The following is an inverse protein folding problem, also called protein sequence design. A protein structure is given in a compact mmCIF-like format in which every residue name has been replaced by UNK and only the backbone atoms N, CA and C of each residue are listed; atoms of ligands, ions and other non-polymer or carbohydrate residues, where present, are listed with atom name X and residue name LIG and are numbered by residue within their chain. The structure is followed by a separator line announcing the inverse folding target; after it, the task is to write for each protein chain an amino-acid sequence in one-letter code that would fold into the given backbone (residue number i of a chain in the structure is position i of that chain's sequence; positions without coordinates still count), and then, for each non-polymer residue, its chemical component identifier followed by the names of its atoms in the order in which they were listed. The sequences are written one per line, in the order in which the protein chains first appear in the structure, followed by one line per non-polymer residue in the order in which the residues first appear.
data_IF_407282538836
#
_entry.id   IF_407282538836
#
_cell.length_a   1.000
_cell.length_b   1.000
_cell.length_c   1.000
_cell.angle_alpha   90.00
_cell.angle_beta   90.00
_cell.angle_gamma   90.00
#
_symmetry.space_group_name_H-M   'P 1'
#
loop_
_entity.id
_entity.type
_entity.pdbx_description
1 polymer ?
#
# COMPACT_ATOMS: atom_id res chain seq x y z
N UNK A 1 -2.49 9.37 19.18
CA UNK A 1 -1.96 9.86 17.27
C UNK A 1 -0.82 9.20 16.62
N UNK A 2 -0.18 8.50 17.23
CA UNK A 2 0.72 7.04 16.71
C UNK A 2 -0.17 5.82 16.68
N UNK A 3 -1.40 5.62 17.65
CA UNK A 3 -1.85 4.27 17.00
C UNK A 3 -2.66 4.71 16.09
N UNK A 4 -3.73 6.15 15.44
CA UNK A 4 -4.37 6.60 14.51
C UNK A 4 -3.34 6.22 13.66
N UNK A 5 -2.32 6.72 13.35
CA UNK A 5 -1.63 6.90 11.92
C UNK A 5 -1.16 5.63 11.98
N UNK A 6 -0.36 4.60 12.59
CA UNK A 6 -0.43 3.08 12.66
C UNK A 6 -1.83 2.54 11.74
N UNK A 7 -2.74 2.76 12.27
CA UNK A 7 -4.16 2.16 11.65
C UNK A 7 -4.25 2.72 10.13
N UNK A 8 -4.13 4.13 10.34
CA UNK A 8 -4.40 4.68 8.37
C UNK A 8 -2.97 4.12 7.76
N UNK A 9 -1.82 4.12 8.35
CA UNK A 9 -0.32 3.25 7.25
C UNK A 9 -0.86 2.02 7.11
N UNK A 10 -1.63 1.30 7.85
CA UNK A 10 -2.10 0.07 7.48
C UNK A 10 -3.20 -0.11 6.90
N UNK A 11 -4.19 0.56 6.25
CA UNK A 11 -5.23 0.72 5.42
C UNK A 11 -5.20 1.15 4.13
N UNK A 12 -3.68 2.26 4.28
CA UNK A 12 -3.28 2.63 3.11
C UNK A 12 -3.25 1.51 1.84
N UNK A 13 -2.23 0.77 1.85
CA UNK A 13 -1.85 -0.39 1.24
C UNK A 13 -3.10 -1.21 0.70
N UNK A 14 -4.13 -1.34 1.67
CA UNK A 14 -5.44 -2.44 0.90
C UNK A 14 -5.95 -1.86 -0.32
N UNK A 15 -5.86 -0.28 -0.44
CA UNK A 15 -6.12 0.25 -1.60
C UNK A 15 -5.88 -0.29 -2.60
N UNK A 16 -4.68 -0.61 -2.96
CA UNK A 16 -3.71 -0.91 -4.33
C UNK A 16 -4.11 -2.25 -4.55
N UNK A 17 -4.21 -3.37 -3.32
CA UNK A 17 -4.64 -4.84 -3.18
C UNK A 17 -5.73 -4.63 -3.89
N UNK A 18 -6.76 -4.34 -3.35
CA UNK A 18 -8.24 -4.19 -4.52
C UNK A 18 -8.07 -3.41 -5.78
N UNK A 19 -7.62 -2.54 -5.91
CA UNK A 19 -6.50 -2.20 -7.13
C UNK A 19 -6.65 -3.42 -8.24
N UNK A 20 -5.38 -3.88 -7.63
CA UNK A 20 -4.93 -5.14 -8.28
C UNK A 20 -5.96 -6.32 -8.75
N UNK A 21 -6.87 -6.85 -7.73
CA UNK A 21 -8.03 -7.50 -8.04
C UNK A 21 -8.63 -6.98 -9.24
N UNK A 22 -9.08 -6.07 -9.23
CA UNK A 22 -10.11 -5.11 -10.15
C UNK A 22 -9.28 -5.73 -11.47
N UNK A 23 -8.07 -5.16 -11.65
CA UNK A 23 -7.48 -4.55 -12.49
C UNK A 23 -6.76 -6.49 -12.92
N UNK A 24 -7.00 -7.45 -12.12
CA UNK A 24 -6.27 -8.79 -12.50
C UNK A 24 -7.67 -9.66 -12.85
N UNK A 25 -8.56 -9.48 -12.33
CA UNK A 25 -9.89 -9.73 -13.02
C UNK A 25 -10.27 -9.34 -14.76
N UNK A 26 -9.64 -7.99 -14.48
CA UNK A 26 -9.97 -7.38 -16.22
C UNK A 26 -8.84 -7.79 -16.70
N UNK A 27 -7.76 -8.45 -16.68
CA UNK A 27 -6.57 -9.12 -17.50
C UNK A 27 -5.62 -7.84 -17.45
N UNK A 28 -5.83 -6.72 -17.20
CA UNK A 28 -5.11 -5.48 -17.72
C UNK A 28 -3.83 -5.26 -16.69
N UNK A 29 -2.72 -6.05 -17.14
CA UNK A 29 -1.63 -6.61 -17.19
C UNK A 29 -0.89 -5.20 -16.58
N UNK A 30 -0.72 -4.35 -17.46
CA UNK A 30 -0.31 -2.89 -16.98
C UNK A 30 -0.29 -2.54 -15.87
N UNK A 31 -1.97 -2.15 -15.52
CA UNK A 31 -2.45 -1.47 -14.63
C UNK A 31 -2.44 -2.24 -13.12
N UNK A 32 -2.10 -3.73 -13.00
CA UNK A 32 -1.74 -4.72 -12.10
C UNK A 32 -0.84 -4.46 -11.43
N UNK A 33 0.65 -4.19 -12.73
CA UNK A 33 2.27 -3.80 -12.06
C UNK A 33 2.06 -2.93 -11.65
N UNK A 34 0.95 -1.66 -11.79
CA UNK A 34 0.88 -0.49 -11.26
C UNK A 34 -0.01 -0.47 -9.75
N UNK A 35 -0.74 -1.05 -9.80
CA UNK A 35 -0.95 -1.26 -8.27
C UNK A 35 -0.39 -2.19 -7.66
N UNK A 36 0.67 -2.97 -7.80
CA UNK A 36 1.64 -4.01 -7.18
C UNK A 36 2.57 -3.01 -6.99
N UNK A 37 3.15 -1.89 -7.95
CA UNK A 37 4.21 -1.30 -7.23
C UNK A 37 3.92 -0.22 -6.18
N UNK A 38 2.78 0.13 -6.59
CA UNK A 38 1.64 1.30 -5.43
C UNK A 38 1.89 0.72 -4.03
N UNK A 39 1.75 -0.89 -4.13
CA UNK A 39 1.39 -1.40 -3.00
C UNK A 39 2.93 -1.58 -1.83
N UNK A 40 4.21 -1.88 -2.81
CA UNK A 40 5.38 -2.18 -2.05
C UNK A 40 5.43 -0.65 -2.05
N UNK A 41 5.37 0.28 -2.56
CA UNK A 41 5.56 1.78 -2.44
C UNK A 41 5.30 2.18 -1.21
N UNK A 42 4.15 1.97 -1.01
CA UNK A 42 3.04 2.40 0.03
C UNK A 42 3.70 1.53 1.94
N UNK A 43 3.87 0.25 1.35
CA UNK A 43 4.75 -0.60 2.35
C UNK A 43 6.28 -0.27 2.90
N UNK A 44 6.82 -0.37 2.15
CA UNK A 44 8.17 0.73 2.32
C UNK A 44 8.19 1.89 3.21
N UNK A 45 7.44 3.03 2.92
CA UNK A 45 6.75 4.14 2.94
C UNK A 45 6.83 4.22 4.70
N UNK A 46 5.04 3.11 4.79
CA UNK A 46 5.04 3.20 5.79
C UNK A 46 5.96 2.52 7.28
N UNK A 47 6.59 1.23 6.70
CA UNK A 47 8.12 0.84 7.03
C UNK A 47 8.92 1.87 7.48
N UNK A 48 9.20 2.82 6.83
CA UNK A 48 10.17 3.58 7.00
C UNK A 48 9.44 4.66 8.16
N UNK A 49 8.74 4.95 8.06
CA UNK A 49 7.63 6.07 8.81
C UNK A 49 7.70 5.32 10.19
N UNK A 50 7.42 4.24 10.24
CA UNK A 50 7.28 3.91 11.94
C UNK A 50 9.00 3.94 11.91
N UNK A 51 9.73 3.20 11.27
CA UNK A 51 11.27 3.13 11.78
C UNK A 51 11.34 4.19 11.98
N UNK A 52 11.66 5.63 11.45
CA UNK A 52 12.15 6.65 11.97
C UNK A 52 11.39 7.30 12.83
N UNK A 53 9.90 6.96 13.73
CA UNK A 53 9.04 7.59 14.33
C UNK A 53 9.72 6.51 15.65
N UNK A 54 10.21 5.20 15.39
CA UNK A 54 10.62 4.50 16.34
C UNK A 54 11.92 4.95 17.59
N UNK A 55 12.76 5.40 16.79
CA UNK A 55 14.06 5.97 16.51
C UNK A 55 14.66 7.32 17.36
#
# INVERSE_FOLDING_TARGET
MAIAFMLYAGIIPVVPLIGYNIFKSRKERGKQKLCMGLFIGQLLLSGFCIYAYLQ
#
